data_IF_287613858670
#
_entry.id   IF_287613858670
#
_cell.length_a   1.000
_cell.length_b   1.000
_cell.length_c   1.000
_cell.angle_alpha   90.00
_cell.angle_beta   90.00
_cell.angle_gamma   90.00
#
_symmetry.space_group_name_H-M   'P 1'
#
loop_
_entity.id
_entity.type
_entity.pdbx_description
1 polymer ?
#
# COMPACT_ATOMS: atom_id res chain seq x y z
N UNK A 1 0.37 -15.83 -18.70
CA UNK A 1 0.55 -14.53 -17.55
C UNK A 1 -0.63 -13.80 -17.81
N UNK A 2 -1.28 -13.91 -16.16
CA UNK A 2 -2.59 -12.89 -15.74
C UNK A 2 -2.06 -10.96 -16.60
N UNK A 3 -2.68 -10.28 -17.15
CA UNK A 3 -2.46 -9.03 -17.08
C UNK A 3 -2.19 -8.20 -15.68
N UNK A 4 -1.02 -7.64 -15.74
CA UNK A 4 -1.21 -6.52 -14.49
C UNK A 4 -2.32 -5.91 -14.28
N UNK A 5 -3.16 -6.52 -13.51
CA UNK A 5 -4.09 -5.76 -12.68
C UNK A 5 -4.55 -4.15 -12.59
N UNK A 6 -4.94 -3.14 -13.37
CA UNK A 6 -4.99 -1.97 -13.59
C UNK A 6 -6.02 -1.44 -12.64
N UNK A 7 -4.70 -0.42 -11.96
CA UNK A 7 -5.50 -0.33 -10.23
C UNK A 7 -6.53 0.84 -10.45
N UNK A 8 -5.90 1.70 -11.19
CA UNK A 8 -6.74 2.71 -12.16
C UNK A 8 -8.10 2.30 -12.96
N UNK A 9 -8.44 1.07 -13.07
CA UNK A 9 -9.64 0.84 -13.53
C UNK A 9 -11.01 0.14 -12.56
N UNK A 10 -9.89 -0.28 -11.69
CA UNK A 10 -11.08 -0.46 -10.57
C UNK A 10 -11.51 0.11 -9.63
N UNK A 11 -10.67 1.36 -9.02
CA UNK A 11 -10.44 2.34 -8.61
C UNK A 11 -11.92 3.44 -9.13
N UNK A 12 -11.76 3.69 -10.30
CA UNK A 12 -12.66 4.86 -11.08
C UNK A 12 -13.96 3.90 -11.46
N UNK A 13 -14.30 2.80 -10.90
CA UNK A 13 -15.49 2.25 -10.89
C UNK A 13 -16.36 2.28 -9.53
N UNK A 14 -15.28 2.42 -8.36
CA UNK A 14 -16.11 2.34 -6.76
C UNK A 14 -15.67 0.87 -6.66
N UNK A 15 -15.38 -0.12 -7.17
CA UNK A 15 -15.34 -1.29 -6.86
C UNK A 15 -13.99 -1.65 -5.82
N UNK A 16 -13.30 -0.60 -5.84
CA UNK A 16 -12.25 -1.34 -4.41
C UNK A 16 -13.14 -0.76 -3.29
N UNK A 17 -12.59 -1.59 -1.97
CA UNK A 17 -13.19 -1.34 -0.77
C UNK A 17 -12.39 -1.29 -0.01
N UNK A 18 -11.09 -1.83 -0.28
CA UNK A 18 -9.81 -1.79 0.71
C UNK A 18 -9.04 -2.28 0.12
N UNK A 19 -7.57 -2.28 0.08
CA UNK A 19 -6.40 -2.22 -0.63
C UNK A 19 -5.66 -3.38 0.64
N UNK A 20 -4.66 -4.57 0.90
CA UNK A 20 -3.84 -4.88 1.45
C UNK A 20 -2.54 -4.49 0.57
N UNK A 21 -1.55 -3.83 1.54
CA UNK A 21 -0.29 -3.40 0.71
C UNK A 21 0.77 -4.14 1.04
N UNK A 22 1.96 -5.53 0.31
CA UNK A 22 3.00 -5.66 0.67
C UNK A 22 3.49 -5.23 -0.33
N UNK A 23 5.02 -5.67 -0.45
CA UNK A 23 5.86 -5.36 -1.72
C UNK A 23 6.68 -6.93 -1.64
N UNK A 24 6.92 -7.36 -2.99
CA UNK A 24 7.67 -8.51 -3.06
C UNK A 24 9.17 -8.79 -4.37
N UNK A 25 10.10 -9.04 -4.31
CA UNK A 25 10.99 -8.92 -5.40
C UNK A 25 10.62 -10.21 -6.13
N UNK A 26 10.80 -10.27 -7.13
CA UNK A 26 10.44 -11.19 -8.67
C UNK A 26 9.53 -11.32 -8.98
N UNK A 27 9.03 -12.09 -9.04
CA UNK A 27 7.35 -12.73 -10.07
C UNK A 27 7.30 -14.11 -9.79
N UNK A 28 6.35 -14.23 -10.50
CA UNK A 28 5.94 -16.06 -10.08
C UNK A 28 6.50 -16.37 -11.23
N UNK A 29 6.80 -17.83 -10.77
CA UNK A 29 7.13 -18.78 -9.69
C UNK A 29 8.04 -18.39 -8.76
N UNK A 30 8.91 -17.28 -8.95
CA UNK A 30 10.14 -16.94 -7.70
C UNK A 30 10.34 -15.64 -7.49
N UNK A 31 9.33 -15.29 -6.33
CA UNK A 31 9.23 -14.52 -6.06
C UNK A 31 9.92 -14.55 -4.04
N UNK A 32 10.01 -13.32 -3.09
CA UNK A 32 10.30 -13.44 -1.83
C UNK A 32 9.53 -11.75 -1.21
N UNK A 33 8.88 -12.30 -0.10
CA UNK A 33 8.33 -11.13 0.67
C UNK A 33 9.94 -10.21 0.71
N UNK A 34 8.97 -8.95 1.16
CA UNK A 34 10.09 -7.83 1.45
C UNK A 34 9.69 -6.97 2.28
N UNK A 35 10.29 -5.72 2.88
CA UNK A 35 9.83 -4.64 3.24
C UNK A 35 9.16 -3.76 2.51
N UNK A 36 7.89 -2.98 2.62
CA UNK A 36 6.85 -2.26 2.10
C UNK A 36 7.75 -1.73 0.89
N UNK A 37 9.01 -0.83 1.43
CA UNK A 37 9.70 0.09 0.68
C UNK A 37 10.78 -0.63 -0.23
N UNK A 38 11.17 -2.01 -0.41
CA UNK A 38 12.60 -2.60 -0.65
C UNK A 38 11.77 -3.37 -1.85
N UNK A 39 10.79 -3.49 -2.24
CA UNK A 39 10.26 -4.57 -3.57
C UNK A 39 10.22 -3.62 -4.63
N UNK A 40 9.45 -4.47 -5.75
CA UNK A 40 9.59 -4.39 -7.36
C UNK A 40 8.38 -3.44 -7.69
N UNK A 41 7.12 -3.30 -6.66
CA UNK A 41 6.26 -2.58 -6.59
C UNK A 41 6.33 -1.00 -6.25
N UNK A 42 5.57 0.09 -7.00
CA UNK A 42 6.43 0.94 -6.88
C UNK A 42 5.01 1.72 -6.08
N UNK A 43 4.79 1.47 -4.82
CA UNK A 43 3.84 1.95 -3.69
C UNK A 43 3.78 3.17 -3.46
N UNK A 44 4.44 4.06 -4.01
CA UNK A 44 4.33 5.73 -4.38
C UNK A 44 2.93 5.84 -5.62
N UNK A 45 3.98 5.20 -6.54
CA UNK A 45 2.57 5.57 -7.81
C UNK A 45 1.55 4.69 -7.38
N UNK A 46 1.22 3.79 -6.50
CA UNK A 46 -0.14 2.84 -6.54
C UNK A 46 -0.99 3.97 -5.56
N UNK A 47 -0.33 4.47 -4.36
CA UNK A 47 -0.70 5.68 -3.48
C UNK A 47 -1.63 7.04 -4.22
N UNK A 48 -0.78 6.85 -5.56
CA UNK A 48 -1.32 8.17 -6.29
C UNK A 48 -2.28 7.86 -6.85
N UNK A 49 -2.35 6.37 -7.63
CA UNK A 49 -3.39 6.56 -8.68
C UNK A 49 -4.87 6.34 -7.77
N UNK A 50 -4.51 5.66 -6.51
CA UNK A 50 -6.09 6.12 -5.57
C UNK A 50 -6.77 7.19 -5.40
N UNK A 51 -5.30 8.39 -5.07
CA UNK A 51 -5.68 9.29 -4.49
C UNK A 51 -6.70 10.25 -5.93
N UNK A 52 -5.90 10.24 -6.97
CA UNK A 52 -6.70 10.84 -8.30
C UNK A 52 -7.50 10.28 -8.84
N UNK A 53 -8.24 9.01 -7.80
CA UNK A 53 -9.80 8.25 -8.67
C UNK A 53 -10.38 8.65 -7.13
N UNK A 54 -10.41 9.64 -6.19
CA UNK A 54 -11.03 9.85 -5.50
C UNK A 54 -11.20 8.18 -4.23
N UNK A 55 -10.21 7.21 -4.16
CA UNK A 55 -10.38 6.73 -4.12
C UNK A 55 -11.57 6.62 -2.31
N UNK A 56 -12.29 6.14 -1.35
CA UNK A 56 -12.81 5.51 -0.73
C UNK A 56 -12.60 5.26 0.68
N UNK A 57 -11.86 4.26 0.54
CA UNK A 57 -11.96 2.73 1.42
C UNK A 57 -10.36 2.72 1.84
N UNK A 58 -9.97 1.80 2.52
CA UNK A 58 -9.26 1.53 4.05
C UNK A 58 -7.81 1.03 3.14
N UNK A 59 -6.77 1.88 3.45
CA UNK A 59 -5.39 1.04 2.87
C UNK A 59 -5.06 0.29 4.17
N UNK A 60 -4.45 -0.86 4.12
CA UNK A 60 -3.82 -1.54 5.35
C UNK A 60 -2.65 -2.38 5.08
N UNK A 61 -1.96 -2.63 5.80
CA UNK A 61 -0.23 -3.49 5.50
C UNK A 61 -1.08 -4.75 5.70
N UNK A 62 0.39 -5.70 4.88
CA UNK A 62 -0.30 -6.88 4.86
C UNK A 62 1.14 -7.78 5.37
N UNK A 63 1.72 -8.83 4.17
CA UNK A 63 2.72 -9.50 4.87
C UNK A 63 4.44 -8.58 4.94
N UNK A 64 4.79 -9.10 6.15
CA UNK A 64 6.37 -8.65 6.46
C UNK A 64 7.34 -9.52 6.59
N UNK A 65 8.53 -9.10 6.25
CA UNK A 65 9.35 -10.38 6.78
C UNK A 65 9.80 -10.45 8.22
N UNK A 66 10.37 -11.45 8.44
CA UNK A 66 10.72 -11.94 9.53
C UNK A 66 11.79 -11.53 10.16
N UNK A 67 11.86 -10.58 11.26
CA UNK A 67 12.82 -9.59 12.34
C UNK A 67 13.59 -10.46 13.09
N UNK A 68 14.79 -10.42 13.56
CA UNK A 68 15.42 -10.70 14.70
C UNK A 68 14.23 -9.57 15.66
N UNK A 69 14.53 -10.60 17.12
CA UNK A 69 13.74 -10.11 18.31
C UNK A 69 12.66 -9.42 17.88
N UNK A 70 11.68 -9.76 16.82
CA UNK A 70 10.16 -9.84 16.80
C UNK A 70 9.26 -10.82 17.47
N UNK A 71 7.90 -10.46 17.42
CA UNK A 71 6.97 -11.53 17.81
C UNK A 71 6.93 -12.48 16.81
N UNK A 72 6.36 -13.77 16.67
CA UNK A 72 6.04 -14.70 15.90
C UNK A 72 5.06 -14.01 14.89
N UNK A 73 4.34 -12.86 15.14
CA UNK A 73 3.14 -12.39 14.60
C UNK A 73 3.62 -11.34 13.66
N UNK A 74 4.90 -10.75 14.16
CA UNK A 74 5.56 -9.88 13.13
C UNK A 74 5.13 -8.52 13.58
N UNK A 75 4.91 -8.24 14.68
CA UNK A 75 4.29 -6.66 15.28
C UNK A 75 5.64 -6.01 14.55
N UNK A 76 6.80 -5.43 14.67
CA UNK A 76 7.37 -4.69 14.82
C UNK A 76 7.31 -4.11 13.33
N UNK A 77 7.57 -5.29 12.65
CA UNK A 77 7.62 -4.78 10.74
C UNK A 77 6.18 -4.26 10.23
N UNK A 78 5.31 -5.01 10.93
CA UNK A 78 3.86 -4.16 10.72
C UNK A 78 4.00 -2.96 11.04
N UNK A 79 3.89 -2.55 12.48
CA UNK A 79 4.47 -1.37 12.95
C UNK A 79 5.03 -0.32 12.07
N UNK A 80 6.47 -0.75 11.30
CA UNK A 80 7.17 -0.33 10.27
C UNK A 80 5.89 0.17 8.70
N UNK A 81 5.48 -0.84 8.71
CA UNK A 81 5.07 -0.98 7.57
C UNK A 81 3.53 0.03 7.64
N UNK A 82 2.79 -0.30 8.47
CA UNK A 82 1.86 0.79 8.50
C UNK A 82 2.06 2.52 8.85
N UNK A 83 3.39 2.90 9.78
CA UNK A 83 3.97 3.86 9.58
C UNK A 83 4.59 4.61 8.56
N UNK A 84 5.05 3.44 7.38
CA UNK A 84 5.62 3.92 6.22
C UNK A 84 4.50 4.70 5.51
N UNK A 85 3.41 3.68 5.35
CA UNK A 85 2.34 3.56 4.69
C UNK A 85 1.39 5.09 4.96
N UNK A 86 1.18 5.17 6.44
CA UNK A 86 0.89 6.57 6.79
C UNK A 86 1.83 7.90 6.64
N UNK A 87 2.41 7.80 6.46
CA UNK A 87 3.69 9.04 6.49
C UNK A 87 3.62 9.16 4.44
N UNK A 88 3.82 8.21 3.61
CA UNK A 88 3.47 8.61 2.58
C UNK A 88 1.60 9.18 2.13
N UNK A 89 1.04 8.40 2.38
CA UNK A 89 -0.70 9.38 2.27
C UNK A 89 -0.47 10.80 3.22
N UNK A 90 0.18 10.64 4.19
CA UNK A 90 0.50 12.58 4.41
C UNK A 90 1.73 13.33 3.81
N UNK A 91 2.49 12.64 3.09
CA UNK A 91 3.08 13.40 1.94
C UNK A 91 2.54 13.73 0.90
N UNK A 92 1.53 13.31 0.34
CA UNK A 92 0.65 12.76 -0.99
C UNK A 92 -0.47 13.66 -0.50
N UNK A 93 -0.93 13.80 0.57
CA UNK A 93 -2.55 14.88 0.88
C UNK A 93 -1.39 16.66 0.89
N UNK A 94 -0.12 16.57 1.54
CA UNK A 94 0.07 18.34 1.81
C UNK A 94 1.08 18.59 0.52
N UNK A 95 0.83 17.67 -0.70
CA UNK A 95 0.95 18.30 -1.57
C UNK A 95 0.09 18.76 -2.82
N UNK A 96 -1.16 18.37 -2.42
CA UNK A 96 -2.16 19.12 -3.48
C UNK A 96 -3.18 19.60 -2.30
N UNK A 97 -3.24 20.84 -2.84
CA UNK A 97 -3.65 21.84 -2.03
C UNK A 97 -5.35 22.58 -2.95
N UNK A 98 -6.10 21.85 -2.37
CA UNK A 98 -7.34 21.53 -3.01
C UNK A 98 -7.98 20.64 -1.39
N UNK A 99 -9.12 21.04 -0.53
CA UNK A 99 -9.21 20.22 0.94
C UNK A 99 -10.16 18.99 0.49
N UNK A 100 -9.40 18.16 -0.03
CA UNK A 100 -9.70 16.68 0.42
C UNK A 100 -10.25 16.08 1.97
N UNK A 101 -11.43 15.96 1.88
CA UNK A 101 -11.77 14.68 3.05
C UNK A 101 -10.48 13.60 3.16
N UNK A 102 -9.94 13.18 4.67
CA UNK A 102 -8.97 12.30 4.37
C UNK A 102 -9.17 11.43 4.15
N UNK A 103 -9.16 10.79 2.90
CA UNK A 103 -9.40 9.77 1.93
C UNK A 103 -9.03 8.13 2.49
N UNK A 104 -8.09 8.25 3.40
CA UNK A 104 -7.53 6.86 4.16
C UNK A 104 -7.78 6.77 5.74
N UNK A 105 -8.23 6.19 6.14
CA UNK A 105 -8.48 5.64 7.48
C UNK A 105 -7.59 4.77 7.45
N UNK A 106 -7.44 5.00 8.46
CA UNK A 106 -6.23 3.58 9.29
C UNK A 106 -7.02 3.30 10.10
N UNK A 107 -7.98 1.80 10.11
CA UNK A 107 -8.68 1.01 11.00
C UNK A 107 -7.76 0.37 11.75
#
# INVERSE_FOLDING_TARGET
MSPPVHPVEFVGQDRVKYLHVRNIKGAVPNFAECFVDEGDIDIVRILKILQRNSFGGFVIDDHVPQMTHDTPWGHRGRAFSTGYLRGLCRALDSHETEAIKPAVTFG
#
